data_IF_081419297389
#
_entry.id   IF_081419297389
#
_cell.length_a   1.000
_cell.length_b   1.000
_cell.length_c   1.000
_cell.angle_alpha   90.00
_cell.angle_beta   90.00
_cell.angle_gamma   90.00
#
_symmetry.space_group_name_H-M   'P 1'
#
loop_
_entity.id
_entity.type
_entity.pdbx_description
1 polymer ?
#
# COMPACT_ATOMS: atom_id res chain seq x y z
N UNK A 1 51.52 38.52 24.81
CA UNK A 1 52.02 39.62 24.61
C UNK A 1 50.94 39.62 22.97
N UNK A 2 49.64 40.25 22.97
CA UNK A 2 48.81 41.21 23.66
C UNK A 2 47.10 40.44 23.26
N UNK A 3 46.74 40.29 23.61
CA UNK A 3 45.51 40.38 24.70
C UNK A 3 44.62 41.69 23.79
N UNK A 4 43.34 41.54 24.03
CA UNK A 4 42.35 42.41 23.33
C UNK A 4 40.88 41.42 22.40
N UNK A 5 40.21 40.08 23.21
CA UNK A 5 38.88 40.92 23.86
C UNK A 5 38.10 42.57 23.19
N UNK A 6 37.25 41.30 22.60
CA UNK A 6 36.01 42.30 22.30
C UNK A 6 34.78 41.74 21.54
N UNK A 7 33.59 41.92 21.61
CA UNK A 7 32.46 41.54 22.99
C UNK A 7 31.31 41.56 22.06
N UNK A 8 30.54 40.46 22.87
CA UNK A 8 29.30 40.16 22.15
C UNK A 8 28.37 41.41 21.92
N UNK A 9 27.60 41.46 20.83
CA UNK A 9 26.18 41.98 21.02
C UNK A 9 24.99 40.99 20.52
N UNK A 10 24.67 40.55 21.61
CA UNK A 10 23.55 39.70 21.56
C UNK A 10 22.25 41.17 21.56
N UNK A 11 21.28 41.05 20.76
CA UNK A 11 20.44 41.72 20.65
C UNK A 11 18.75 41.22 20.75
N UNK A 12 18.19 41.17 22.01
CA UNK A 12 16.52 40.50 22.29
C UNK A 12 15.90 41.53 22.61
N UNK A 13 14.90 41.62 21.58
CA UNK A 13 13.79 42.32 22.14
C UNK A 13 12.37 42.01 21.06
N UNK A 14 11.79 40.70 21.05
CA UNK A 14 10.67 40.87 22.13
C UNK A 14 9.54 41.46 21.50
N UNK A 15 7.91 40.83 21.16
CA UNK A 15 6.70 40.85 21.52
C UNK A 15 5.99 41.34 20.05
N UNK A 16 4.59 40.77 20.13
CA UNK A 16 3.25 41.24 19.45
C UNK A 16 3.15 40.46 18.03
N UNK A 17 2.28 39.69 17.69
CA UNK A 17 0.94 39.42 18.32
C UNK A 17 0.00 38.93 17.35
N UNK A 18 -0.57 37.76 16.98
CA UNK A 18 -1.51 37.86 15.82
C UNK A 18 -1.64 36.35 15.44
N UNK A 19 -2.07 35.39 16.36
CA UNK A 19 -2.74 34.10 16.14
C UNK A 19 -4.54 34.74 16.05
N UNK A 20 -4.48 33.96 14.65
CA UNK A 20 -6.22 33.95 14.11
C UNK A 20 -6.47 32.50 13.98
N UNK A 21 -7.63 32.29 14.61
CA UNK A 21 -8.10 30.63 14.30
C UNK A 21 -8.52 30.42 13.55
N UNK A 22 -9.09 29.12 13.27
CA UNK A 22 -9.55 28.47 12.18
C UNK A 22 -11.46 28.19 12.71
N UNK A 23 -12.33 29.01 12.17
CA UNK A 23 -12.84 28.75 12.01
C UNK A 23 -13.78 27.37 11.19
N UNK A 24 -14.49 26.44 11.36
CA UNK A 24 -15.63 25.55 11.32
C UNK A 24 -16.78 26.06 10.41
N UNK A 25 -16.82 25.43 9.61
CA UNK A 25 -18.09 25.50 8.99
C UNK A 25 -18.85 24.14 8.35
N UNK A 26 -19.28 23.26 9.19
CA UNK A 26 -20.17 21.67 8.67
C UNK A 26 -20.91 22.15 7.59
N UNK A 27 -21.25 20.66 7.15
CA UNK A 27 -23.09 20.19 6.48
C UNK A 27 -22.59 19.87 4.76
N UNK A 28 -21.91 18.56 4.78
CA UNK A 28 -23.37 17.69 4.40
C UNK A 28 -24.31 17.74 3.42
N UNK A 29 -24.47 17.79 2.17
CA UNK A 29 -25.76 16.83 1.55
C UNK A 29 -25.01 15.98 0.22
N UNK A 30 -25.38 14.90 0.07
CA UNK A 30 -25.20 14.16 -1.00
C UNK A 30 -26.70 14.34 -1.88
N UNK A 31 -26.84 14.25 -2.64
CA UNK A 31 -27.69 13.90 -3.88
C UNK A 31 -27.75 13.74 -5.47
N UNK A 32 -27.66 12.36 -5.64
CA UNK A 32 -27.37 11.53 -6.80
C UNK A 32 -28.70 12.45 -7.79
N UNK A 33 -29.22 12.44 -9.16
CA UNK A 33 -29.82 12.63 -9.64
C UNK A 33 -29.40 11.86 -11.22
N UNK A 34 -30.14 10.25 -11.60
CA UNK A 34 -30.27 9.36 -12.77
C UNK A 34 -31.45 10.21 -13.56
N UNK A 35 -30.88 10.46 -14.43
CA UNK A 35 -31.80 11.11 -16.43
C UNK A 35 -32.26 9.18 -16.69
N UNK A 36 -33.50 9.45 -16.79
CA UNK A 36 -34.17 8.48 -17.21
C UNK A 36 -34.99 9.16 -18.46
N UNK A 37 -34.62 8.52 -19.51
CA UNK A 37 -35.46 8.64 -21.00
C UNK A 37 -36.66 8.24 -20.67
N UNK A 38 -37.66 8.94 -21.41
CA UNK A 38 -38.96 8.41 -22.53
C UNK A 38 -39.40 9.76 -23.46
N UNK A 39 -39.22 8.80 -24.60
CA UNK A 39 -40.00 9.53 -26.01
C UNK A 39 -41.43 9.16 -26.08
N UNK A 40 -41.80 10.37 -26.65
CA UNK A 40 -43.00 10.24 -27.33
C UNK A 40 -43.32 11.37 -28.76
N UNK A 41 -44.20 10.30 -29.39
CA UNK A 41 -43.96 11.43 -30.80
C UNK A 41 -45.71 11.53 -31.00
N UNK A 42 -46.30 12.70 -31.66
CA UNK A 42 -47.25 12.80 -32.44
C UNK A 42 -47.73 13.82 -32.78
N UNK A 43 -48.12 14.18 -33.81
CA UNK A 43 -47.95 15.06 -34.80
C UNK A 43 -49.60 16.23 -34.58
N UNK A 44 -49.30 17.85 -34.98
CA UNK A 44 -49.76 18.43 -35.74
C UNK A 44 -51.33 18.84 -35.95
N UNK A 45 -51.63 20.16 -35.27
CA UNK A 45 -52.61 20.89 -35.63
C UNK A 45 -52.49 22.34 -35.41
N UNK A 46 -52.68 23.49 -36.15
CA UNK A 46 -52.28 24.98 -36.08
C UNK A 46 -53.41 25.74 -35.47
N UNK A 47 -53.67 26.39 -34.11
CA UNK A 47 -53.92 27.97 -34.00
C UNK A 47 -53.41 28.88 -33.13
N UNK A 48 -53.60 29.47 -32.97
CA UNK A 48 -52.84 31.51 -33.04
C UNK A 48 -52.33 31.75 -31.43
N UNK A 49 -51.38 32.71 -31.36
CA UNK A 49 -51.71 33.79 -30.34
C UNK A 49 -50.47 32.87 -29.12
N UNK A 50 -49.76 33.83 -28.34
CA UNK A 50 -48.92 34.95 -28.46
C UNK A 50 -47.24 34.59 -28.74
N UNK A 51 -46.61 35.66 -29.08
CA UNK A 51 -45.09 35.85 -29.17
C UNK A 51 -44.50 35.51 -28.09
N UNK A 52 -43.39 34.13 -27.33
CA UNK A 52 -42.83 33.89 -26.80
C UNK A 52 -41.93 34.97 -26.80
N UNK A 53 -41.23 35.87 -25.57
CA UNK A 53 -40.13 36.85 -25.07
C UNK A 53 -39.57 35.86 -25.70
N UNK A 54 -38.34 36.59 -26.88
CA UNK A 54 -36.97 36.03 -27.13
C UNK A 54 -36.23 35.99 -25.65
N UNK A 55 -35.72 34.96 -25.01
CA UNK A 55 -34.66 34.68 -24.00
C UNK A 55 -33.55 34.68 -24.10
N UNK A 56 -32.65 35.58 -23.56
CA UNK A 56 -31.41 35.56 -23.90
C UNK A 56 -30.45 34.41 -22.30
N UNK A 57 -29.68 33.47 -22.87
CA UNK A 57 -28.92 32.38 -22.19
C UNK A 57 -27.81 33.28 -21.75
N UNK A 58 -27.61 33.42 -20.02
CA UNK A 58 -25.81 33.72 -19.87
C UNK A 58 -25.53 32.52 -19.12
N UNK A 59 -24.95 32.01 -19.69
CA UNK A 59 -23.52 31.17 -18.89
C UNK A 59 -22.51 31.58 -18.58
N UNK A 60 -22.61 31.47 -17.01
CA UNK A 60 -21.75 31.98 -15.70
C UNK A 60 -21.06 30.41 -15.30
N UNK A 61 -20.30 30.21 -16.30
CA UNK A 61 -19.09 28.90 -15.18
C UNK A 61 -20.30 27.92 -14.81
N UNK A 62 -20.95 27.14 -16.08
CA UNK A 62 -22.11 26.30 -15.45
C UNK A 62 -23.40 26.50 -14.74
N UNK A 63 -24.15 27.71 -14.63
CA UNK A 63 -24.60 28.02 -13.90
C UNK A 63 -25.39 28.87 -15.77
N UNK A 64 -26.63 28.27 -15.80
CA UNK A 64 -27.32 28.85 -16.73
C UNK A 64 -28.25 30.14 -16.03
N UNK A 65 -28.33 31.12 -16.28
CA UNK A 65 -29.63 32.30 -16.41
C UNK A 65 -30.08 33.01 -17.36
N UNK A 66 -31.13 32.60 -17.06
CA UNK A 66 -32.67 32.80 -18.31
C UNK A 66 -33.02 34.22 -18.12
N UNK A 67 -32.81 35.38 -18.80
CA UNK A 67 -33.54 36.59 -18.88
C UNK A 67 -34.09 36.96 -19.93
N UNK A 68 -35.29 37.23 -19.60
CA UNK A 68 -36.34 37.97 -20.93
C UNK A 68 -35.14 38.94 -21.64
N UNK A 69 -35.67 39.32 -23.02
CA UNK A 69 -35.32 40.32 -23.65
C UNK A 69 -36.22 41.22 -23.28
N UNK A 70 -35.63 42.78 -22.86
CA UNK A 70 -35.98 43.87 -22.30
C UNK A 70 -35.86 44.46 -21.27
N UNK A 71 -34.99 43.70 -20.24
CA UNK A 71 -34.42 44.43 -18.94
C UNK A 71 -33.21 44.48 -19.22
N UNK A 72 -32.56 44.14 -20.35
CA UNK A 72 -31.49 44.96 -20.15
C UNK A 72 -30.60 45.42 -21.79
N UNK A 73 -30.03 46.33 -22.24
CA UNK A 73 -29.50 46.64 -23.67
C UNK A 73 -28.68 45.55 -24.12
N UNK A 74 -28.24 45.30 -25.14
CA UNK A 74 -27.51 44.34 -25.90
C UNK A 74 -25.82 44.36 -25.95
N UNK A 75 -25.95 45.50 -25.55
CA UNK A 75 -24.25 45.88 -25.31
C UNK A 75 -24.15 45.42 -24.05
N UNK A 76 -25.09 45.55 -22.95
CA UNK A 76 -24.52 44.75 -21.58
C UNK A 76 -24.43 43.24 -21.45
N UNK A 77 -25.51 42.39 -22.32
CA UNK A 77 -25.61 41.22 -22.76
C UNK A 77 -23.69 41.11 -23.62
N UNK A 78 -23.59 41.62 -24.42
CA UNK A 78 -22.04 41.39 -25.12
C UNK A 78 -20.80 41.65 -24.31
N UNK A 79 -21.00 42.64 -23.17
CA UNK A 79 -20.00 42.55 -22.59
C UNK A 79 -19.86 41.93 -21.44
N UNK A 80 -21.17 41.44 -20.66
CA UNK A 80 -20.98 40.66 -19.94
C UNK A 80 -20.26 39.24 -20.52
N UNK A 81 -20.73 38.63 -21.54
CA UNK A 81 -20.52 37.75 -21.98
C UNK A 81 -18.58 37.52 -22.69
N UNK A 82 -18.19 38.79 -22.99
CA UNK A 82 -16.69 38.95 -23.32
C UNK A 82 -15.94 39.09 -21.75
N UNK A 83 -17.08 39.56 -20.89
CA UNK A 83 -16.05 39.72 -19.70
C UNK A 83 -16.28 37.78 -18.80
N UNK A 84 -17.37 37.42 -19.48
CA UNK A 84 -17.30 36.21 -18.61
C UNK A 84 -16.36 35.16 -19.47
N UNK A 85 -16.21 35.25 -20.85
CA UNK A 85 -14.89 34.44 -21.62
C UNK A 85 -13.68 34.90 -21.42
N UNK A 86 -13.53 36.25 -21.19
CA UNK A 86 -11.95 36.71 -20.96
C UNK A 86 -11.83 35.80 -19.29
N UNK A 87 -12.35 35.83 -18.26
CA UNK A 87 -12.17 35.20 -16.88
C UNK A 87 -12.24 33.63 -17.27
N UNK A 88 -12.51 33.42 -17.65
CA UNK A 88 -12.12 31.67 -17.95
C UNK A 88 -11.08 31.72 -18.92
N UNK A 89 -10.96 32.10 -19.93
CA UNK A 89 -9.33 32.31 -20.44
C UNK A 89 -8.67 32.54 -19.40
N UNK A 90 -8.06 33.44 -18.91
CA UNK A 90 -7.80 33.66 -17.36
C UNK A 90 -7.22 32.88 -16.82
N UNK A 91 -8.11 32.39 -16.32
CA UNK A 91 -8.81 30.77 -15.37
C UNK A 91 -7.74 29.81 -15.49
N UNK A 92 -8.16 29.42 -16.88
CA UNK A 92 -7.71 28.35 -17.56
C UNK A 92 -6.07 28.63 -18.06
N UNK A 93 -5.69 30.07 -18.15
CA UNK A 93 -4.07 30.28 -18.20
C UNK A 93 -3.61 30.18 -16.89
N UNK A 94 -4.29 30.32 -15.50
CA UNK A 94 -3.76 30.39 -14.52
C UNK A 94 -3.77 29.16 -13.93
N UNK A 95 -4.88 28.23 -14.50
CA UNK A 95 -4.28 26.91 -13.79
C UNK A 95 -3.35 25.96 -14.48
N UNK A 96 -3.36 26.66 -15.98
CA UNK A 96 -2.16 26.00 -16.57
C UNK A 96 -0.67 26.52 -15.95
N UNK A 97 -0.70 27.92 -15.34
CA UNK A 97 0.59 28.29 -15.41
C UNK A 97 0.65 27.59 -13.75
N UNK A 98 -0.20 27.44 -13.22
CA UNK A 98 -0.34 26.90 -11.53
C UNK A 98 0.32 24.99 -11.64
N UNK A 99 0.25 24.63 -13.11
CA UNK A 99 0.67 22.85 -13.06
C UNK A 99 2.37 23.21 -13.95
N UNK A 100 2.09 24.13 -14.29
CA UNK A 100 3.62 24.06 -14.88
C UNK A 100 4.58 24.48 -13.76
N UNK A 101 4.05 25.50 -12.90
CA UNK A 101 4.87 25.37 -11.44
C UNK A 101 5.11 24.84 -10.40
N UNK A 102 3.78 23.83 -10.37
CA UNK A 102 4.23 22.30 -9.42
C UNK A 102 4.93 21.57 -10.34
N UNK A 103 5.02 21.22 -11.48
CA UNK A 103 5.68 20.62 -12.26
C UNK A 103 8.12 20.94 -11.75
N UNK A 104 7.67 22.30 -12.29
CA UNK A 104 9.14 22.98 -11.73
C UNK A 104 9.28 22.51 -10.81
N UNK A 105 8.76 23.06 -9.62
CA UNK A 105 8.88 22.70 -7.83
C UNK A 105 9.24 20.81 -7.90
N UNK A 106 8.55 20.01 -8.52
CA UNK A 106 8.19 19.07 -8.34
C UNK A 106 9.55 18.17 -9.37
N UNK A 107 10.25 18.97 -10.01
CA UNK A 107 11.49 18.40 -10.64
C UNK A 107 12.65 18.87 -9.52
N UNK A 108 12.49 20.10 -9.23
CA UNK A 108 13.51 20.86 -8.60
C UNK A 108 13.78 20.03 -7.23
N UNK A 109 12.63 19.57 -6.41
CA UNK A 109 12.54 18.92 -5.11
C UNK A 109 13.12 17.68 -5.64
N UNK A 110 12.99 17.14 -6.27
CA UNK A 110 13.44 15.19 -7.16
C UNK A 110 14.64 16.19 -7.24
N UNK A 111 15.43 16.79 -7.82
CA UNK A 111 16.73 17.11 -8.23
C UNK A 111 17.46 17.69 -6.68
N UNK A 112 16.73 18.22 -6.15
CA UNK A 112 17.15 18.53 -5.12
C UNK A 112 17.53 17.24 -3.92
N UNK A 113 16.65 16.49 -3.76
CA UNK A 113 16.80 15.20 -3.38
C UNK A 113 17.70 13.79 -3.42
N UNK A 114 18.48 13.88 -5.25
CA UNK A 114 19.02 13.55 -5.78
C UNK A 114 20.76 13.97 -5.25
N UNK A 115 20.25 15.10 -5.23
CA UNK A 115 21.58 16.33 -4.85
C UNK A 115 22.09 15.88 -3.25
N UNK A 116 21.29 15.85 -2.48
CA UNK A 116 21.74 15.55 -0.75
C UNK A 116 21.38 13.79 -0.42
N UNK A 117 21.19 12.98 -1.61
CA UNK A 117 21.59 11.22 -1.67
C UNK A 117 23.25 11.32 -2.19
N UNK A 118 23.09 12.26 -3.02
CA UNK A 118 24.76 12.65 -3.69
C UNK A 118 25.90 12.77 -3.05
N UNK A 119 26.94 11.97 -2.07
CA UNK A 119 27.95 12.77 -1.38
C UNK A 119 29.30 12.64 -2.01
N UNK A 120 30.48 13.24 -1.56
CA UNK A 120 31.69 12.77 -1.95
C UNK A 120 31.70 13.18 -3.41
N UNK A 121 32.49 12.36 -3.77
CA UNK A 121 32.67 11.98 -5.62
C UNK A 121 31.60 12.18 -6.39
N UNK A 122 30.07 11.73 -6.26
CA UNK A 122 28.74 11.72 -6.63
C UNK A 122 28.49 13.27 -6.97
N UNK A 123 28.48 14.63 -5.91
CA UNK A 123 28.74 15.82 -6.52
C UNK A 123 29.48 16.35 -7.23
N UNK A 124 30.55 16.04 -7.25
CA UNK A 124 31.52 16.17 -8.12
C UNK A 124 31.40 16.37 -9.50
N UNK A 125 31.05 14.52 -9.60
CA UNK A 125 30.88 14.49 -10.66
C UNK A 125 29.83 15.12 -11.25
N UNK A 126 28.40 14.87 -10.47
CA UNK A 126 27.31 15.88 -11.08
C UNK A 126 27.76 17.82 -11.71
N UNK A 127 28.54 18.04 -10.74
CA UNK A 127 28.88 19.44 -10.88
C UNK A 127 29.78 19.66 -12.10
N UNK A 128 30.31 18.52 -12.28
CA UNK A 128 31.07 18.59 -13.58
C UNK A 128 29.91 18.46 -14.72
N UNK A 129 29.42 17.63 -14.62
CA UNK A 129 27.92 17.60 -15.92
C UNK A 129 27.27 18.45 -15.80
N UNK A 130 26.90 19.37 -15.17
CA UNK A 130 25.85 20.49 -15.15
C UNK A 130 27.00 21.94 -16.04
N UNK A 131 28.31 21.75 -15.31
CA UNK A 131 29.28 22.79 -16.04
C UNK A 131 29.50 22.29 -17.69
N UNK A 132 29.81 21.09 -18.31
CA UNK A 132 29.92 20.68 -19.53
C UNK A 132 28.69 20.75 -19.94
N UNK A 133 27.44 20.94 -19.29
CA UNK A 133 26.15 21.45 -19.94
C UNK A 133 25.97 22.48 -20.47
N UNK A 134 26.21 23.39 -19.33
CA UNK A 134 26.05 24.90 -19.74
C UNK A 134 27.21 25.39 -20.94
N UNK A 135 28.48 24.71 -20.71
CA UNK A 135 29.39 24.74 -21.89
C UNK A 135 28.92 24.31 -23.09
N UNK A 136 28.14 23.34 -23.50
CA UNK A 136 27.39 23.32 -24.31
C UNK A 136 26.15 23.75 -25.10
N UNK A 137 25.61 24.43 -23.73
CA UNK A 137 24.44 25.01 -24.29
C UNK A 137 24.87 26.29 -24.73
N UNK A 138 25.85 27.31 -24.28
CA UNK A 138 26.61 28.46 -24.54
C UNK A 138 27.29 27.90 -26.11
N UNK A 139 28.27 26.99 -26.22
CA UNK A 139 28.77 26.72 -27.87
C UNK A 139 27.43 26.30 -28.31
N UNK A 140 26.45 25.44 -28.19
CA UNK A 140 24.99 25.53 -29.23
C UNK A 140 24.60 26.27 -29.85
N UNK A 141 24.72 27.72 -28.69
CA UNK A 141 24.30 29.19 -29.07
C UNK A 141 24.68 29.72 -30.90
N UNK A 142 25.90 29.04 -31.62
CA UNK A 142 26.12 28.67 -32.57
C UNK A 142 25.15 27.71 -33.23
N UNK A 143 24.17 28.45 -34.21
CA UNK A 143 23.09 27.60 -34.43
C UNK A 143 23.51 27.15 -35.83
N UNK A 144 23.47 25.23 -35.90
CA UNK A 144 23.76 24.87 -37.27
C UNK A 144 23.99 26.17 -38.35
N UNK A 145 23.02 26.83 -38.20
CA UNK A 145 22.94 27.83 -39.63
C UNK A 145 24.26 28.88 -39.54
N UNK A 146 24.13 29.47 -38.54
CA UNK A 146 26.13 30.21 -38.63
C UNK A 146 27.06 29.23 -38.46
N UNK A 147 26.94 28.21 -37.96
CA UNK A 147 27.88 26.91 -38.56
C UNK A 147 28.16 26.87 -40.04
N UNK A 148 27.27 26.74 -40.76
CA UNK A 148 27.46 26.42 -42.12
C UNK A 148 27.69 27.65 -43.03
N UNK A 149 27.05 28.99 -42.30
CA UNK A 149 28.04 30.20 -42.74
C UNK A 149 29.45 30.59 -42.60
N UNK A 150 29.62 30.01 -41.27
CA UNK A 150 31.40 30.10 -41.03
C UNK A 150 32.14 28.55 -42.00
N UNK A 151 31.05 27.67 -42.30
CA UNK A 151 31.91 27.14 -43.23
C UNK A 151 32.33 27.60 -44.73
N UNK A 152 31.11 28.78 -45.20
CA UNK A 152 31.54 29.43 -46.46
C UNK A 152 32.44 30.07 -46.43
N UNK A 153 32.38 31.33 -45.17
CA UNK A 153 33.42 32.08 -44.75
C UNK A 153 34.54 32.11 -44.38
N UNK A 154 34.76 31.60 -43.73
CA UNK A 154 35.48 30.84 -42.39
C UNK A 154 35.65 29.52 -42.17
N UNK A 155 36.42 28.47 -43.04
CA UNK A 155 36.45 26.82 -43.05
C UNK A 155 37.33 26.70 -41.87
N UNK A 156 38.17 27.10 -41.28
CA UNK A 156 38.88 26.79 -40.18
C UNK A 156 38.28 27.63 -38.88
N UNK A 157 37.82 27.94 -38.90
CA UNK A 157 37.11 28.69 -37.30
C UNK A 157 35.55 27.74 -37.02
N UNK A 158 35.52 27.03 -38.35
CA UNK A 158 33.87 26.48 -38.60
C UNK A 158 34.58 25.04 -37.86
N UNK A 159 35.68 24.91 -38.06
CA UNK A 159 36.84 22.92 -37.53
C UNK A 159 36.64 23.17 -35.89
N UNK A 160 37.09 24.45 -35.65
CA UNK A 160 37.79 24.37 -34.67
C UNK A 160 36.58 24.52 -33.22
N UNK A 161 35.40 25.00 -34.01
CA UNK A 161 34.48 25.08 -33.05
C UNK A 161 33.70 23.55 -33.25
N UNK A 162 33.07 23.23 -34.51
CA UNK A 162 33.47 21.66 -34.45
C UNK A 162 33.54 20.73 -33.16
N UNK A 163 34.75 20.80 -33.46
CA UNK A 163 36.52 20.04 -33.05
C UNK A 163 35.89 20.08 -31.44
N UNK A 164 35.89 21.42 -30.75
CA UNK A 164 35.43 21.65 -29.64
C UNK A 164 34.52 21.09 -29.14
N UNK A 165 33.38 21.19 -29.86
CA UNK A 165 31.85 20.51 -29.14
C UNK A 165 32.22 19.09 -29.38
N UNK A 166 32.77 18.80 -30.34
CA UNK A 166 32.73 17.53 -30.16
C UNK A 166 33.30 16.57 -29.05
N UNK A 167 34.30 17.54 -28.23
CA UNK A 167 35.64 17.04 -27.66
C UNK A 167 34.79 17.22 -26.39
N UNK A 168 33.70 18.25 -26.27
CA UNK A 168 32.87 18.72 -24.94
C UNK A 168 31.85 17.34 -24.92
N UNK A 169 31.26 16.84 -26.13
CA UNK A 169 30.50 16.14 -25.72
C UNK A 169 30.27 15.08 -25.24
N UNK A 170 31.99 14.44 -25.59
CA UNK A 170 32.53 13.55 -25.57
C UNK A 170 33.08 13.43 -23.85
N UNK A 171 33.67 14.39 -23.52
CA UNK A 171 33.90 15.11 -22.23
C UNK A 171 31.98 14.52 -21.12
N UNK A 172 31.29 15.12 -21.61
CA UNK A 172 30.26 15.36 -21.31
C UNK A 172 29.47 13.80 -21.18
N UNK A 173 29.43 12.96 -22.06
CA UNK A 173 28.85 11.36 -21.98
C UNK A 173 29.88 10.59 -21.11
N UNK A 174 31.36 11.20 -21.55
CA UNK A 174 32.10 9.96 -20.49
C UNK A 174 31.92 10.61 -18.82
N UNK A 175 31.88 12.23 -18.64
CA UNK A 175 31.20 12.63 -17.25
C UNK A 175 29.98 11.57 -16.49
N UNK A 176 29.09 11.81 -17.50
CA UNK A 176 27.61 11.30 -17.32
C UNK A 176 27.94 9.39 -16.99
N UNK A 177 28.21 9.00 -17.32
CA UNK A 177 28.97 7.86 -17.58
C UNK A 177 29.58 7.59 -16.48
N UNK A 178 30.21 7.51 -15.88
CA UNK A 178 31.02 7.92 -14.49
C UNK A 178 29.79 8.59 -13.42
N UNK A 179 29.34 8.91 -13.54
CA UNK A 179 28.04 9.76 -12.64
C UNK A 179 27.27 8.47 -12.47
N UNK A 180 26.81 7.78 -13.53
CA UNK A 180 25.77 6.63 -13.43
C UNK A 180 26.42 5.20 -13.30
N UNK A 181 27.63 5.42 -13.19
CA UNK A 181 28.72 3.92 -12.43
C UNK A 181 28.60 4.33 -10.82
N UNK A 182 29.08 5.96 -10.50
CA UNK A 182 29.21 5.54 -9.00
C UNK A 182 27.71 6.02 -8.24
N UNK A 183 26.62 6.22 -8.83
CA UNK A 183 25.69 6.13 -8.44
C UNK A 183 24.87 4.46 -8.36
N UNK A 184 25.60 3.95 -9.36
CA UNK A 184 24.99 2.59 -9.46
C UNK A 184 25.99 1.83 -8.12
N UNK A 185 27.20 1.82 -7.71
CA UNK A 185 28.01 1.33 -7.26
C UNK A 185 27.77 1.77 -5.53
N UNK A 186 27.28 3.10 -5.51
CA UNK A 186 26.68 3.48 -4.49
C UNK A 186 25.68 2.75 -3.42
N UNK A 187 24.27 2.27 -4.37
CA UNK A 187 23.31 1.30 -4.44
C UNK A 187 23.31 0.56 -3.75
N UNK A 188 24.30 -0.11 -4.43
CA UNK A 188 25.03 -1.81 -4.68
C UNK A 188 25.48 -2.07 -2.93
N UNK A 189 26.46 -1.05 -3.05
CA UNK A 189 27.10 -0.93 -0.90
C UNK A 189 26.51 -0.41 -0.35
N UNK A 190 25.37 0.50 -0.72
CA UNK A 190 24.14 0.43 0.52
C UNK A 190 23.29 -0.93 0.76
N UNK A 191 22.78 -1.83 -0.26
CA UNK A 191 22.39 -2.65 -0.95
C UNK A 191 22.72 -3.84 0.08
N UNK A 192 24.28 -3.95 -0.20
CA UNK A 192 25.35 -5.17 0.03
C UNK A 192 25.73 -4.86 2.14
N UNK A 193 25.32 -3.28 2.53
CA UNK A 193 25.46 -3.34 3.73
C UNK A 193 24.34 -3.19 4.54
N UNK A 194 23.24 -3.04 4.18
CA UNK A 194 21.84 -3.44 4.76
C UNK A 194 21.31 -4.94 5.01
N UNK A 195 21.80 -5.75 3.77
CA UNK A 195 21.88 -6.80 3.71
C UNK A 195 22.75 -7.77 4.61
N UNK A 196 24.08 -6.93 5.21
CA UNK A 196 24.53 -7.72 6.11
C UNK A 196 24.54 -7.31 7.75
N UNK A 197 24.18 -6.28 7.65
CA UNK A 197 23.03 -6.15 9.08
C UNK A 197 22.24 -7.02 9.24
N UNK A 198 21.24 -6.76 8.15
CA UNK A 198 20.27 -7.88 8.16
C UNK A 198 20.16 -9.11 8.93
N UNK A 199 21.44 -9.57 8.35
CA UNK A 199 21.99 -11.03 8.81
C UNK A 199 22.34 -11.05 9.83
N UNK A 200 23.11 -10.30 10.54
CA UNK A 200 23.82 -10.18 11.76
C UNK A 200 22.56 -9.80 12.99
N UNK A 201 21.54 -9.08 12.08
CA UNK A 201 20.10 -8.67 13.15
C UNK A 201 19.64 -10.29 13.37
N UNK A 202 19.37 -11.12 12.47
CA UNK A 202 18.90 -12.16 12.27
C UNK A 202 19.74 -13.31 13.07
N UNK A 203 20.84 -13.46 12.64
CA UNK A 203 21.49 -14.27 13.39
C UNK A 203 21.59 -13.88 15.21
N UNK A 204 21.90 -13.34 15.27
CA UNK A 204 21.98 -12.39 16.47
C UNK A 204 20.11 -12.70 17.48
N UNK A 205 19.32 -12.78 16.51
CA UNK A 205 17.94 -12.54 16.67
C UNK A 205 17.66 -14.73 16.74
N UNK A 206 17.97 -15.47 16.27
CA UNK A 206 18.08 -17.03 16.28
C UNK A 206 18.90 -17.37 17.53
N UNK A 207 19.89 -16.74 17.97
CA UNK A 207 20.54 -16.92 19.08
C UNK A 207 20.04 -16.41 20.12
N UNK A 208 19.38 -15.82 20.26
CA UNK A 208 18.63 -15.24 21.36
C UNK A 208 16.95 -16.08 21.57
N UNK A 209 16.54 -16.80 20.27
CA UNK A 209 15.44 -17.04 20.51
C UNK A 209 15.90 -18.99 20.70
N UNK A 210 17.16 -19.10 20.82
CA UNK A 210 17.66 -20.74 20.92
C UNK A 210 18.08 -20.92 22.21
N UNK A 211 18.11 -19.38 23.19
CA UNK A 211 17.99 -19.48 24.38
C UNK A 211 16.69 -19.56 25.49
N UNK A 212 15.85 -18.89 24.65
CA UNK A 212 14.14 -19.42 25.34
C UNK A 212 13.80 -20.28 24.64
N UNK A 213 14.06 -21.37 23.86
CA UNK A 213 13.40 -22.07 23.36
C UNK A 213 14.03 -23.35 23.11
N UNK A 214 14.08 -24.61 24.38
CA UNK A 214 14.86 -25.35 24.22
C UNK A 214 15.16 -26.13 22.67
N UNK A 215 15.97 -26.96 22.40
CA UNK A 215 16.02 -27.28 20.91
C UNK A 215 15.74 -26.14 19.85
N UNK A 216 15.64 -25.30 20.12
CA UNK A 216 15.56 -24.37 18.91
C UNK A 216 16.13 -24.90 17.77
N UNK A 217 16.03 -24.86 16.52
CA UNK A 217 17.06 -25.67 15.12
C UNK A 217 16.19 -25.00 14.22
N UNK A 218 16.59 -25.02 12.80
CA UNK A 218 15.91 -24.93 11.21
C UNK A 218 14.86 -25.32 10.98
N UNK A 219 14.66 -26.63 11.90
CA UNK A 219 13.57 -27.59 11.53
C UNK A 219 12.30 -26.90 12.92
N UNK A 220 12.41 -26.73 13.82
CA UNK A 220 11.42 -25.86 14.61
C UNK A 220 11.01 -24.70 14.11
N UNK A 221 12.18 -23.87 13.38
CA UNK A 221 11.33 -22.54 12.95
C UNK A 221 10.88 -22.68 12.17
N UNK A 222 10.84 -23.51 11.22
CA UNK A 222 10.29 -23.74 9.71
C UNK A 222 8.71 -24.40 10.30
N UNK A 223 8.54 -24.80 11.37
CA UNK A 223 7.67 -25.51 12.02
C UNK A 223 6.54 -24.67 12.38
N UNK A 224 6.94 -23.49 13.34
CA UNK A 224 6.41 -22.29 13.61
C UNK A 224 5.94 -21.29 12.47
N UNK A 225 7.11 -21.43 11.53
CA UNK A 225 6.74 -20.44 10.44
C UNK A 225 5.48 -20.73 9.39
N UNK A 226 5.39 -22.24 9.56
CA UNK A 226 4.67 -23.06 8.70
C UNK A 226 2.94 -22.86 9.20
N UNK A 227 2.99 -23.06 11.20
CA UNK A 227 1.83 -22.69 12.35
C UNK A 227 0.92 -21.61 11.97
N UNK A 228 2.38 -20.24 11.86
CA UNK A 228 1.54 -19.29 12.09
C UNK A 228 1.09 -18.42 10.60
N UNK A 229 1.23 -19.17 9.44
CA UNK A 229 1.47 -18.77 8.67
C UNK A 229 -0.59 -19.38 8.15
N UNK A 230 -0.64 -21.35 8.65
CA UNK A 230 -1.34 -21.24 8.39
C UNK A 230 -2.60 -21.02 9.46
N UNK A 231 -2.47 -20.63 10.91
CA UNK A 231 -2.99 -20.44 12.07
C UNK A 231 -3.35 -19.15 11.92
N UNK A 232 -2.40 -17.76 11.40
CA UNK A 232 -2.90 -16.68 11.89
C UNK A 232 -2.86 -15.91 10.37
N UNK A 233 -2.74 -16.34 8.90
CA UNK A 233 -2.17 -15.86 8.19
C UNK A 233 -1.12 -14.90 7.84
N UNK A 234 -0.61 -15.64 8.21
CA UNK A 234 1.00 -14.08 8.06
C UNK A 234 1.55 -14.78 6.75
N UNK A 235 2.12 -13.59 5.99
CA UNK A 235 2.87 -13.67 4.85
C UNK A 235 4.16 -14.36 5.52
N UNK A 236 4.78 -15.01 4.22
CA UNK A 236 5.94 -15.56 4.11
C UNK A 236 7.08 -14.63 4.95
N UNK A 237 7.32 -13.08 3.86
CA UNK A 237 8.16 -11.94 4.27
C UNK A 237 7.81 -11.92 6.25
N UNK A 238 6.38 -11.69 6.68
CA UNK A 238 6.19 -11.46 7.74
C UNK A 238 7.12 -12.76 9.16
N UNK A 239 6.63 -13.78 8.52
CA UNK A 239 7.61 -14.76 8.97
C UNK A 239 8.78 -14.96 8.83
N UNK A 240 9.40 -14.80 8.10
CA UNK A 240 11.15 -14.11 7.81
C UNK A 240 11.50 -13.10 8.90
N UNK A 241 10.80 -12.18 9.06
CA UNK A 241 11.33 -11.03 10.32
C UNK A 241 11.12 -11.45 11.65
N UNK A 242 10.65 -12.90 12.12
CA UNK A 242 10.13 -13.63 13.68
C UNK A 242 11.84 -13.57 14.34
N UNK A 243 13.16 -14.07 13.78
CA UNK A 243 14.57 -13.73 14.13
C UNK A 243 14.63 -12.22 15.07
N UNK A 244 14.28 -11.77 14.47
CA UNK A 244 14.32 -10.55 14.93
C UNK A 244 13.49 -9.30 16.08
N UNK A 245 12.11 -10.85 16.35
CA UNK A 245 11.27 -10.16 17.44
C UNK A 245 11.39 -12.01 18.17
N UNK A 246 12.28 -12.15 19.29
CA UNK A 246 12.29 -13.07 19.36
C UNK A 246 11.01 -13.57 20.79
N UNK A 247 10.58 -12.48 21.29
CA UNK A 247 9.67 -13.07 21.99
C UNK A 247 8.43 -13.77 21.20
N UNK A 248 8.38 -13.01 20.33
CA UNK A 248 6.75 -13.45 19.36
C UNK A 248 7.07 -14.92 18.83
N UNK A 249 8.55 -15.11 19.06
CA UNK A 249 8.81 -16.78 18.36
C UNK A 249 8.70 -17.48 19.71
N UNK A 250 9.17 -16.86 21.01
CA UNK A 250 8.37 -17.42 22.07
C UNK A 250 6.99 -18.07 22.27
N UNK A 251 6.13 -16.86 21.93
CA UNK A 251 4.99 -16.86 22.24
C UNK A 251 4.16 -17.69 21.43
N UNK A 252 4.78 -17.94 19.62
CA UNK A 252 3.80 -18.42 18.86
C UNK A 252 4.46 -19.80 18.75
N UNK A 253 5.99 -20.28 19.44
CA UNK A 253 6.12 -21.51 19.76
C UNK A 253 5.31 -22.54 20.88
N UNK A 254 5.28 -21.37 22.02
CA UNK A 254 4.25 -22.29 22.96
C UNK A 254 2.72 -22.46 22.67
N UNK A 255 2.16 -21.55 21.51
CA UNK A 255 0.60 -22.03 20.80
C UNK A 255 0.71 -22.91 20.28
N UNK A 256 1.38 -23.18 19.06
CA UNK A 256 1.71 -24.37 18.86
C UNK A 256 1.91 -25.50 19.24
N UNK A 257 2.85 -25.64 20.25
CA UNK A 257 2.40 -26.65 21.53
C UNK A 257 1.20 -27.09 22.58
N UNK A 258 0.68 -25.75 22.74
CA UNK A 258 -0.73 -26.04 23.06
C UNK A 258 -1.78 -26.53 22.68
N UNK A 259 -1.23 -25.86 21.04
CA UNK A 259 -2.85 -26.42 20.62
C UNK A 259 -2.67 -27.91 20.05
N UNK A 260 -0.81 -28.39 19.66
CA UNK A 260 -0.86 -29.89 19.64
C UNK A 260 -1.14 -30.52 20.97
N UNK A 261 -1.39 -30.05 21.77
CA UNK A 261 -1.38 -31.13 23.10
C UNK A 261 -3.29 -30.95 23.63
N UNK A 262 -3.65 -29.56 22.82
CA UNK A 262 -4.89 -29.87 22.48
C UNK A 262 -5.87 -30.66 21.58
N UNK A 263 -5.30 -31.06 20.55
CA UNK A 263 -5.47 -31.65 19.98
C UNK A 263 -5.14 -33.34 19.69
N UNK A 264 -3.89 -33.65 20.93
CA UNK A 264 -3.45 -34.89 21.23
C UNK A 264 -4.82 -35.33 22.45
N UNK A 265 -5.05 -34.33 23.02
CA UNK A 265 -6.08 -34.41 24.48
C UNK A 265 -7.64 -34.97 23.65
N UNK A 266 -8.03 -34.35 23.12
CA UNK A 266 -9.04 -34.69 21.93
C UNK A 266 -8.94 -35.92 21.32
N UNK A 267 -8.12 -35.76 20.92
CA UNK A 267 -7.64 -37.42 19.69
C UNK A 267 -7.78 -38.23 20.93
N UNK A 268 -7.28 -38.53 22.33
CA UNK A 268 -6.88 -39.62 23.37
C UNK A 268 -8.33 -39.32 24.35
N UNK A 269 -9.69 -38.44 24.02
CA UNK A 269 -10.90 -38.97 24.15
C UNK A 269 -11.41 -40.27 23.07
N UNK A 270 -11.67 -41.18 23.85
CA UNK A 270 -11.87 -42.80 23.13
C UNK A 270 -13.29 -41.91 22.61
N UNK A 271 -13.69 -42.78 21.34
CA UNK A 271 -15.16 -42.78 20.63
C UNK A 271 -15.79 -43.27 21.93
N UNK A 272 -16.50 -42.66 21.84
CA UNK A 272 -18.03 -43.18 23.10
C UNK A 272 -18.43 -44.75 22.76
N UNK A 273 -18.56 -45.69 23.66
CA UNK A 273 -18.59 -47.32 23.31
C UNK A 273 -19.46 -46.94 22.46
N UNK A 274 -19.27 -47.84 21.41
CA UNK A 274 -20.95 -47.92 20.56
C UNK A 274 -21.43 -48.84 21.39
N UNK A 275 -23.08 -47.89 21.04
CA UNK A 275 -24.40 -48.45 22.16
C UNK A 275 -24.34 -50.21 21.95
N UNK A 276 -24.77 -50.69 22.98
CA UNK A 276 -24.87 -52.25 23.23
C UNK A 276 -25.70 -52.70 22.30
N UNK A 277 -25.11 -53.00 21.52
CA UNK A 277 -26.64 -54.00 20.86
C UNK A 277 -26.92 -54.84 21.60
N UNK A 278 -29.24 -54.79 21.87
CA UNK A 278 -29.61 -55.35 22.65
C UNK A 278 -29.71 -57.07 22.71
N UNK A 279 -29.38 -57.32 24.04
CA UNK A 279 -29.27 -58.74 24.25
C UNK A 279 -30.24 -59.18 24.03
N UNK A 280 -30.11 -60.40 23.00
CA UNK A 280 -31.41 -61.05 22.66
C UNK A 280 -31.95 -61.79 23.42
N UNK A 281 -32.65 -62.11 24.15
CA UNK A 281 -33.49 -63.40 25.20
C UNK A 281 -32.91 -64.52 24.78
N UNK A 282 -32.26 -65.23 26.06
CA UNK A 282 -32.01 -66.26 25.74
C UNK A 282 -33.15 -67.32 25.94
N UNK A 283 -33.37 -67.64 24.79
CA UNK A 283 -34.32 -68.92 24.52
C UNK A 283 -33.84 -70.03 25.46
N UNK A 284 -34.83 -70.06 27.07
CA UNK A 284 -34.41 -71.27 27.92
C UNK A 284 -34.94 -72.62 27.24
N UNK A 285 -33.78 -73.20 27.00
CA UNK A 285 -33.82 -74.80 26.83
C UNK A 285 -34.63 -75.43 27.62
N UNK A 286 -35.68 -75.75 27.96
CA UNK A 286 -36.27 -76.66 28.78
C UNK A 286 -35.91 -78.10 28.75
N UNK A 287 -34.96 -78.59 30.40
CA UNK A 287 -34.42 -80.39 30.04
C UNK A 287 -35.70 -80.85 30.24
N UNK A 288 -35.62 -82.01 29.74
CA UNK A 288 -36.59 -83.32 29.89
C UNK A 288 -36.33 -83.78 31.18
N UNK A 289 -37.29 -83.96 32.41
CA UNK A 289 -37.69 -84.43 33.77
C UNK A 289 -36.49 -85.96 33.73
N UNK A 290 -35.69 -86.13 34.21
CA UNK A 290 -35.29 -87.52 35.05
C UNK A 290 -35.80 -88.33 35.10
N UNK A 291 -35.44 -89.74 34.07
CA UNK A 291 -36.07 -90.84 35.06
C UNK A 291 -36.24 -91.21 36.25
N UNK A 292 -37.04 -91.70 37.26
CA UNK A 292 -36.76 -92.44 38.82
C UNK A 292 -35.47 -93.11 38.67
N UNK A 293 -35.25 -94.01 37.99
CA UNK A 293 -33.70 -94.85 37.72
C UNK A 293 -31.87 -94.14 37.65
N UNK A 294 -32.58 -92.67 37.49
CA UNK A 294 -31.58 -91.62 37.34
C UNK A 294 -31.04 -90.86 38.39
N UNK A 295 -32.21 -90.96 39.63
CA UNK A 295 -31.76 -89.89 40.21
C UNK A 295 -30.93 -90.40 41.43
N UNK A 296 -29.61 -89.92 42.14
CA UNK A 296 -29.50 -90.46 43.54
C UNK A 296 -30.43 -90.80 44.35
N UNK A 297 -29.96 -91.38 45.38
CA UNK A 297 -30.86 -92.24 46.82
C UNK A 297 -30.99 -90.45 47.49
N UNK A 298 -30.52 -89.75 47.92
CA UNK A 298 -30.79 -88.45 48.16
C UNK A 298 -31.78 -87.96 48.04
N UNK A 299 -31.81 -87.82 46.38
CA UNK A 299 -32.52 -86.85 45.36
C UNK A 299 -34.19 -87.78 45.75
N UNK A 300 -34.09 -89.13 45.27
CA UNK A 300 -35.03 -89.70 45.38
C UNK A 300 -36.05 -89.70 46.75
N UNK A 301 -35.11 -89.94 47.39
CA UNK A 301 -35.54 -89.91 49.12
C UNK A 301 -36.76 -88.07 49.12
N UNK A 302 -35.74 -87.19 48.54
CA UNK A 302 -36.41 -85.98 48.77
C UNK A 302 -37.44 -85.90 48.36
N UNK A 303 -37.59 -86.13 47.02
CA UNK A 303 -38.52 -86.56 45.79
C UNK A 303 -40.24 -87.43 46.38
N UNK A 304 -39.47 -88.49 47.18
CA UNK A 304 -40.95 -89.54 47.72
C UNK A 304 -41.05 -89.41 48.95
N UNK A 305 -40.35 -88.43 50.21
CA UNK A 305 -40.78 -88.33 51.51
C UNK A 305 -41.24 -86.69 51.77
N UNK A 306 -41.11 -86.24 50.87
CA UNK A 306 -41.40 -84.82 51.06
C UNK A 306 -43.19 -84.84 51.35
N UNK A 307 -43.67 -85.81 51.01
CA UNK A 307 -45.46 -85.85 51.63
C UNK A 307 -46.11 -85.82 52.66
N UNK A 308 -46.09 -84.86 53.50
CA UNK A 308 -46.82 -84.84 54.39
C UNK A 308 -48.31 -85.39 54.57
N UNK A 309 -48.53 -86.53 55.40
CA UNK A 309 -50.54 -87.00 55.06
C UNK A 309 -50.73 -85.71 56.17
N UNK A 310 -51.82 -85.69 55.91
CA UNK A 310 -52.74 -85.28 56.85
C UNK A 310 -53.66 -84.05 56.96
N UNK A 311 -55.27 -84.47 55.99
CA UNK A 311 -56.21 -84.16 56.58
C UNK A 311 -56.39 -82.58 57.13
N UNK A 312 -57.55 -81.80 56.31
CA UNK A 312 -58.51 -81.46 57.05
C UNK A 312 -60.09 -80.69 56.13
#
# INVERSE_FOLDING_TARGET
MSSGDDAAVLNEEAADGAVVPPEQSDAAAEAQHQTTDEEAQAEDETTEEPEAPELVEFNFGGNKLTIPKGDLPDEVVAKVNDYTSSLQTEFQRGQEAAKRLEQDLGERVRATEELAKLRGEGLDLYAQVRQLDTELKELGKVSPEQLAQLWQTNPDLARQISDTVTAKREQFSAANQRLQQHLTAEKQQQEAFTAKEMDRLHQEGRERVSKLIPGFNEAVEKEIMDYAQKSFGLTAKQAQEWPLNPIAAQAMHKAMLYDRLMERAAKAAKPAPAPAAPVKPLRARSGEPKSDDQLSDEEYFRRHVSKPGGRG
#
